data_IF_710792091101
#
_entry.id   IF_710792091101
#
_cell.length_a   1.000
_cell.length_b   1.000
_cell.length_c   1.000
_cell.angle_alpha   90.00
_cell.angle_beta   90.00
_cell.angle_gamma   90.00
#
_symmetry.space_group_name_H-M   'P 1'
#
loop_
_entity.id
_entity.type
_entity.pdbx_description
1 polymer ?
#
# COMPACT_ATOMS: atom_id res chain seq x y z
N UNK A 1 11.57 25.08 -27.20
CA UNK A 1 10.92 23.87 -26.85
C UNK A 1 10.26 24.66 -25.44
N UNK A 2 8.74 24.22 -25.89
CA UNK A 2 7.59 24.56 -24.74
C UNK A 2 7.43 22.93 -24.08
N UNK A 3 8.06 23.24 -22.47
CA UNK A 3 7.50 22.92 -21.30
C UNK A 3 6.37 22.33 -21.50
N UNK A 4 5.63 21.16 -22.01
CA UNK A 4 4.44 20.91 -22.12
C UNK A 4 4.33 20.59 -20.52
N UNK A 5 2.82 20.90 -20.16
CA UNK A 5 2.37 21.14 -18.74
C UNK A 5 2.37 19.70 -18.13
N UNK A 6 3.55 19.33 -17.39
CA UNK A 6 3.78 18.16 -16.62
C UNK A 6 2.40 17.69 -15.79
N UNK A 7 1.51 18.37 -15.59
CA UNK A 7 0.36 18.17 -15.06
C UNK A 7 -0.66 17.06 -15.64
N UNK A 8 -0.72 16.98 -16.61
CA UNK A 8 -1.87 16.70 -17.73
C UNK A 8 -1.74 14.94 -17.94
N UNK A 9 -0.72 14.18 -17.49
CA UNK A 9 -0.37 12.93 -17.69
C UNK A 9 -1.55 12.17 -16.57
N UNK A 10 -2.17 10.83 -16.89
CA UNK A 10 -2.77 10.37 -16.00
C UNK A 10 -2.23 9.48 -15.00
N UNK A 11 -2.00 9.55 -13.47
CA UNK A 11 -1.60 8.49 -12.74
C UNK A 11 -2.81 7.16 -12.76
N UNK A 12 -1.84 6.25 -13.31
CA UNK A 12 -3.05 4.47 -13.05
C UNK A 12 -2.39 3.90 -12.11
N UNK A 13 -3.34 3.74 -11.08
CA UNK A 13 -3.12 2.32 -10.17
C UNK A 13 -3.64 1.18 -10.47
N UNK A 14 -2.71 0.00 -10.53
CA UNK A 14 -2.91 -1.24 -10.75
C UNK A 14 -2.57 -2.13 -9.60
N UNK A 15 -4.40 -2.52 -8.87
CA UNK A 15 -4.36 -3.72 -7.85
C UNK A 15 -3.55 -5.04 -7.98
N UNK A 16 -2.51 -5.39 -7.95
CA UNK A 16 -1.58 -6.19 -8.66
C UNK A 16 -2.24 -7.68 -7.57
N UNK A 17 -2.20 -7.06 -5.90
CA UNK A 17 -3.24 -8.24 -5.06
C UNK A 17 -3.68 -7.88 -3.99
N UNK A 18 -4.43 -8.23 -3.46
CA UNK A 18 -5.16 -7.71 -2.48
C UNK A 18 -5.62 -8.82 -1.19
N UNK A 19 -4.67 -10.12 -0.97
CA UNK A 19 -4.71 -10.42 0.00
C UNK A 19 -3.90 -10.14 1.05
N UNK A 20 -4.29 -10.58 2.27
CA UNK A 20 -3.80 -10.28 3.72
C UNK A 20 -3.05 -11.46 3.76
N UNK A 21 -2.20 -11.89 4.60
CA UNK A 21 -1.73 -13.00 5.10
C UNK A 21 -2.94 -14.04 5.89
N UNK A 22 -3.15 -14.51 4.99
CA UNK A 22 -3.93 -16.18 4.93
C UNK A 22 -4.07 -17.29 3.46
N UNK A 23 -4.05 -18.21 4.30
CA UNK A 23 -3.83 -19.47 3.62
C UNK A 23 -4.50 -19.43 2.18
N UNK A 24 -6.05 -19.30 2.44
CA UNK A 24 -7.24 -19.33 1.54
C UNK A 24 -7.09 -18.56 0.41
N UNK A 25 -7.14 -19.09 -0.52
CA UNK A 25 -6.60 -18.25 -1.91
C UNK A 25 -7.93 -18.23 -2.68
N UNK A 26 -8.53 -17.38 -3.18
CA UNK A 26 -9.99 -16.92 -4.32
C UNK A 26 -9.59 -16.83 -5.26
N UNK A 27 -10.44 -16.49 -6.25
CA UNK A 27 -10.07 -15.84 -7.93
C UNK A 27 -9.86 -14.44 -7.30
N UNK A 28 -10.48 -13.29 -6.85
CA UNK A 28 -10.37 -11.90 -6.67
C UNK A 28 -8.96 -11.49 -5.44
N UNK A 29 -8.64 -12.83 -4.50
CA UNK A 29 -7.86 -12.22 -3.49
C UNK A 29 -6.74 -13.74 -3.40
N UNK A 30 -5.94 -13.60 -4.98
CA UNK A 30 -4.71 -14.57 -5.20
C UNK A 30 -3.73 -14.47 -4.98
N UNK A 31 -3.00 -13.37 -4.62
CA UNK A 31 -1.84 -12.77 -4.48
C UNK A 31 -1.98 -11.64 -3.31
N UNK A 32 -1.04 -11.10 -2.29
CA UNK A 32 -0.06 -10.83 -1.46
C UNK A 32 -0.58 -9.47 -1.77
N UNK A 33 -1.18 -8.14 -0.88
CA UNK A 33 -1.52 -7.04 -1.01
C UNK A 33 -0.17 -6.23 -1.81
N UNK A 34 -0.60 -5.75 -3.35
CA UNK A 34 0.37 -5.04 -3.92
C UNK A 34 0.06 -4.07 -4.51
N UNK A 35 0.15 -2.72 -4.66
CA UNK A 35 -0.05 -1.62 -5.86
C UNK A 35 1.07 -1.48 -6.63
N UNK A 36 0.49 -1.02 -8.01
CA UNK A 36 1.52 -0.47 -9.00
C UNK A 36 1.13 0.59 -9.52
N UNK A 37 1.93 1.76 -9.26
CA UNK A 37 1.66 3.31 -9.53
C UNK A 37 2.58 3.41 -10.33
N UNK A 38 1.67 3.85 -11.89
CA UNK A 38 2.63 4.51 -12.63
C UNK A 38 2.47 5.66 -13.58
N UNK A 39 3.18 6.74 -13.60
CA UNK A 39 3.61 7.96 -13.87
C UNK A 39 4.09 7.83 -15.11
N UNK A 40 3.66 8.33 -16.44
CA UNK A 40 4.50 8.83 -17.43
C UNK A 40 5.27 7.39 -17.74
N UNK A 41 6.12 7.08 -18.32
CA UNK A 41 7.15 5.80 -18.78
C UNK A 41 7.69 5.09 -17.53
N UNK A 42 6.90 5.44 -16.41
CA UNK A 42 7.51 4.85 -15.09
C UNK A 42 6.73 4.30 -14.10
N UNK A 43 7.16 3.54 -13.36
CA UNK A 43 6.53 2.47 -12.33
C UNK A 43 6.57 1.91 -11.27
N UNK A 44 6.25 2.75 -10.21
CA UNK A 44 6.49 1.87 -8.81
C UNK A 44 5.68 0.83 -7.95
N UNK A 45 6.31 0.09 -7.63
CA UNK A 45 5.29 -1.42 -7.14
C UNK A 45 5.20 -0.84 -5.30
N UNK A 46 4.38 -0.90 -4.65
CA UNK A 46 4.41 -0.53 -3.27
C UNK A 46 4.09 -2.35 -2.60
N UNK A 47 4.55 -2.44 -1.70
CA UNK A 47 4.81 -4.18 -1.16
C UNK A 47 4.63 -4.73 -2.30
N UNK A 48 5.65 -6.15 -1.96
CA UNK A 48 5.88 -7.40 -2.44
C UNK A 48 5.99 -8.75 -1.76
N UNK A 49 4.61 -9.09 -1.07
CA UNK A 49 5.11 -9.86 -0.64
C UNK A 49 5.67 -11.57 -0.97
N UNK A 50 5.26 -12.51 0.06
CA UNK A 50 5.94 -14.06 -0.53
C UNK A 50 5.14 -14.35 -1.87
N UNK A 51 4.18 -14.35 -2.23
CA UNK A 51 3.30 -14.18 -3.41
C UNK A 51 4.37 -14.06 -4.75
N UNK A 52 5.15 -13.19 -4.27
CA UNK A 52 5.77 -12.14 -5.31
C UNK A 52 6.85 -13.27 -5.75
N UNK A 53 7.68 -13.65 -4.83
CA UNK A 53 8.91 -14.37 -5.03
C UNK A 53 8.82 -14.69 -6.59
N UNK A 54 10.03 -14.31 -6.84
CA UNK A 54 10.38 -14.60 -8.58
C UNK A 54 9.33 -14.32 -9.67
N UNK A 55 7.90 -13.09 -8.96
CA UNK A 55 7.63 -13.11 -9.85
C UNK A 55 7.35 -11.55 -10.49
N UNK A 56 7.44 -10.40 -9.32
CA UNK A 56 7.19 -9.23 -9.72
C UNK A 56 8.56 -8.68 -10.94
N UNK A 57 9.26 -9.48 -11.37
CA UNK A 57 10.42 -8.91 -12.51
C UNK A 57 10.04 -9.10 -13.47
N UNK A 58 8.72 -9.75 -13.87
CA UNK A 58 7.80 -9.26 -14.91
C UNK A 58 6.94 -8.23 -14.98
N UNK A 59 7.05 -7.60 -14.09
CA UNK A 59 6.40 -6.23 -13.88
C UNK A 59 7.37 -5.29 -14.30
N UNK A 60 8.10 -5.27 -14.17
CA UNK A 60 9.53 -4.71 -14.61
C UNK A 60 9.64 -2.92 -13.82
N UNK A 61 9.25 -3.22 -12.86
CA UNK A 61 8.93 -1.84 -11.90
C UNK A 61 10.40 -1.27 -11.47
N UNK A 62 10.36 0.22 -12.00
CA UNK A 62 11.44 0.78 -11.85
C UNK A 62 12.08 1.11 -10.46
N UNK A 63 10.99 0.89 -9.52
CA UNK A 63 11.36 0.60 -7.78
C UNK A 63 10.60 0.14 -6.81
N UNK A 64 10.52 -0.72 -6.09
CA UNK A 64 9.81 -1.25 -5.06
C UNK A 64 10.30 0.00 -3.75
N UNK A 65 8.61 -0.09 -3.33
CA UNK A 65 8.18 0.69 -1.77
C UNK A 65 7.92 -0.16 -0.74
N UNK A 66 8.26 -0.03 0.35
CA UNK A 66 7.73 -0.95 1.20
C UNK A 66 6.91 -0.47 2.52
N UNK A 67 5.70 -0.71 2.47
CA UNK A 67 4.85 -0.28 3.74
C UNK A 67 5.67 -1.00 4.93
N UNK A 68 6.04 -2.17 5.49
CA UNK A 68 6.92 -2.87 6.58
C UNK A 68 7.22 -3.91 5.68
N UNK A 69 8.02 -4.78 7.14
CA UNK A 69 8.44 -5.85 6.88
C UNK A 69 7.57 -7.19 7.09
N UNK A 70 6.07 -7.55 7.26
CA UNK A 70 5.40 -8.59 7.08
C UNK A 70 5.65 -9.51 5.93
N UNK A 71 5.46 -10.72 6.07
CA UNK A 71 5.87 -11.57 4.63
C UNK A 71 5.37 -11.89 4.14
N UNK A 72 4.06 -11.02 4.39
CA UNK A 72 2.88 -10.96 3.05
C UNK A 72 2.96 -9.82 2.39
N UNK A 73 3.71 -8.55 2.74
CA UNK A 73 4.18 -7.33 2.10
C UNK A 73 5.91 -6.84 1.70
N UNK A 74 7.11 -8.20 2.20
CA UNK A 74 8.21 -7.96 1.71
C UNK A 74 8.80 -9.10 1.48
N UNK A 75 8.48 -10.02 1.71
CA UNK A 75 9.53 -11.24 1.54
C UNK A 75 9.07 -11.91 0.18
N UNK A 76 8.65 -11.25 -0.88
CA UNK A 76 9.05 -11.39 -2.01
C UNK A 76 10.87 -11.09 -2.39
N UNK A 77 11.15 -10.09 -1.55
CA UNK A 77 12.52 -9.88 -1.42
C UNK A 77 13.97 -10.46 -1.22
N UNK A 78 13.53 -11.62 -0.43
CA UNK A 78 14.44 -12.68 -0.12
C UNK A 78 15.59 -13.20 -0.85
N UNK A 79 15.28 -13.30 -1.91
CA UNK A 79 16.18 -13.55 -3.43
C UNK A 79 16.95 -12.17 -3.81
N UNK A 80 16.48 -10.98 -3.54
CA UNK A 80 16.80 -9.91 -4.05
C UNK A 80 15.70 -9.13 -4.96
N UNK A 81 16.35 -8.38 -5.46
CA UNK A 81 15.32 -7.11 -6.18
C UNK A 81 15.96 -6.61 -7.36
N UNK A 82 15.33 -6.55 -8.80
CA UNK A 82 15.79 -6.11 -10.12
C UNK A 82 15.72 -4.63 -9.96
N UNK A 83 15.57 -3.93 -9.12
CA UNK A 83 15.52 -2.55 -9.01
C UNK A 83 15.59 -2.12 -7.55
N UNK A 84 16.21 -0.45 -7.54
CA UNK A 84 16.17 0.19 -6.13
C UNK A 84 14.78 -0.21 -5.30
N UNK A 85 15.15 -0.54 -4.27
CA UNK A 85 14.32 -1.14 -2.88
C UNK A 85 13.49 0.65 -1.92
N UNK A 86 12.77 0.88 -1.62
CA UNK A 86 12.81 2.11 -0.60
C UNK A 86 11.65 1.74 0.86
N UNK A 87 12.45 1.73 1.83
CA UNK A 87 11.97 1.45 2.87
C UNK A 87 12.08 2.18 3.84
N UNK A 88 11.63 2.38 5.25
CA UNK A 88 12.02 3.13 6.47
C UNK A 88 12.96 2.18 6.70
N UNK A 89 13.76 3.36 7.97
CA UNK A 89 15.13 2.58 8.93
C UNK A 89 14.51 1.54 9.49
N UNK A 90 13.11 1.46 10.08
CA UNK A 90 12.72 0.25 10.85
C UNK A 90 12.46 -1.45 10.06
N UNK A 91 11.66 -0.95 8.91
CA UNK A 91 11.59 -2.19 8.00
C UNK A 91 12.71 -2.64 7.71
N UNK A 92 14.11 -1.86 7.20
CA UNK A 92 15.38 -2.20 6.91
C UNK A 92 15.85 -3.05 7.72
N UNK A 93 15.56 -2.80 9.27
CA UNK A 93 16.44 -3.65 10.71
C UNK A 93 15.35 -4.68 10.36
N UNK A 94 14.29 -5.25 10.09
CA UNK A 94 13.66 -6.45 9.95
C UNK A 94 14.18 -7.18 9.02
N UNK A 95 14.34 -7.07 7.73
CA UNK A 95 14.74 -7.28 6.52
C UNK A 95 16.50 -7.49 6.67
N UNK A 96 16.91 -7.54 7.88
CA UNK A 96 18.82 -7.41 7.41
C UNK A 96 18.73 -8.49 6.65
N UNK A 97 18.17 -9.74 6.70
CA UNK A 97 18.84 -11.01 6.01
C UNK A 97 18.31 -11.20 4.34
N UNK A 98 17.62 -10.01 3.54
CA UNK A 98 17.23 -10.45 2.60
C UNK A 98 18.20 -9.98 1.65
N UNK A 99 18.13 -10.46 0.03
CA UNK A 99 19.62 -10.54 -0.73
C UNK A 99 19.10 -9.04 -1.29
N UNK A 100 18.70 -7.63 -1.05
CA UNK A 100 18.42 -6.40 -1.74
C UNK A 100 19.63 -5.58 -1.87
N UNK A 101 20.04 -5.50 -2.52
CA UNK A 101 21.57 -4.54 -2.72
C UNK A 101 21.37 -3.18 -2.94
N UNK A 102 20.64 -3.05 -3.76
CA UNK A 102 20.07 -1.01 -3.84
C UNK A 102 19.26 -0.88 -3.03
N UNK A 103 19.56 -0.80 -1.89
CA UNK A 103 18.94 -0.08 -0.25
C UNK A 103 18.71 1.55 -0.51
N UNK A 104 17.43 1.68 -0.34
CA UNK A 104 17.11 3.24 -0.05
C UNK A 104 16.58 3.59 1.27
N UNK A 105 16.94 4.53 1.82
CA UNK A 105 15.60 4.91 3.09
C UNK A 105 14.84 6.23 2.60
N UNK A 106 13.40 5.89 3.40
CA UNK A 106 12.69 6.86 3.41
C UNK A 106 12.54 7.15 4.86
N UNK A 107 12.55 8.62 5.03
CA UNK A 107 12.59 9.02 6.30
C UNK A 107 10.89 9.64 6.64
N UNK A 108 9.97 9.29 7.86
CA UNK A 108 8.99 9.56 8.26
C UNK A 108 8.83 11.39 8.06
N UNK A 109 7.74 11.60 7.26
CA UNK A 109 6.88 13.14 6.97
C UNK A 109 8.29 13.89 6.18
N UNK A 110 8.95 12.74 5.79
CA UNK A 110 10.03 13.69 4.53
C UNK A 110 9.47 13.10 3.23
N UNK A 111 8.70 14.33 2.34
CA UNK A 111 8.32 13.70 0.96
C UNK A 111 9.98 13.51 0.49
N UNK A 112 9.55 11.83 -0.35
CA UNK A 112 10.72 11.83 -1.53
C UNK A 112 10.29 11.42 -3.22
N UNK A 113 10.76 12.18 -3.89
CA UNK A 113 10.43 11.66 -5.05
C UNK A 113 11.29 10.49 -6.04
N UNK A 114 10.34 9.56 -6.08
CA UNK A 114 10.73 8.40 -6.99
C UNK A 114 10.38 8.04 -8.21
N UNK A 115 11.07 8.06 -9.07
CA UNK A 115 10.52 7.83 -10.83
C UNK A 115 9.29 8.92 -11.58
N UNK A 116 9.91 10.16 -10.44
CA UNK A 116 8.59 11.21 -10.65
C UNK A 116 7.73 11.26 -9.83
N UNK A 117 7.04 9.62 -9.53
CA UNK A 117 5.89 10.27 -8.02
C UNK A 117 6.52 10.10 -6.76
N UNK A 118 6.08 10.86 -6.04
CA UNK A 118 6.52 11.59 -4.76
C UNK A 118 5.68 10.46 -3.59
N UNK A 119 6.41 10.07 -2.49
CA UNK A 119 6.20 9.46 -1.96
C UNK A 119 6.41 10.14 -0.16
N UNK A 120 5.88 10.09 0.55
CA UNK A 120 5.23 11.02 1.95
C UNK A 120 5.20 9.35 3.26
N UNK A 121 5.83 9.07 3.77
CA UNK A 121 5.76 7.85 4.62
C UNK A 121 4.82 8.63 6.25
N UNK A 122 3.78 8.17 6.44
CA UNK A 122 2.89 8.35 7.96
C UNK A 122 3.35 7.07 8.49
N UNK A 123 3.74 7.51 9.70
CA UNK A 123 3.91 6.22 10.93
C UNK A 123 2.29 5.72 11.03
N UNK A 124 1.81 4.50 11.51
CA UNK A 124 0.88 4.18 11.46
C UNK A 124 1.16 2.61 12.71
N UNK A 125 -0.01 2.75 13.55
CA UNK A 125 0.11 1.51 14.44
C UNK A 125 -0.60 0.17 13.97
N UNK A 126 0.09 -0.92 13.91
CA UNK A 126 0.09 -2.28 13.28
C UNK A 126 0.39 -3.30 13.86
N UNK A 127 2.04 -3.36 14.11
CA UNK A 127 2.68 -4.77 14.61
C UNK A 127 3.97 -4.14 15.11
N UNK A 128 4.22 -4.38 16.44
CA UNK A 128 5.23 -4.53 17.12
C UNK A 128 6.30 -4.96 16.41
N UNK A 129 5.92 -6.30 15.82
CA UNK A 129 7.44 -7.10 15.43
C UNK A 129 7.12 -6.09 14.19
N UNK A 130 6.91 -5.59 13.01
CA UNK A 130 7.06 -5.02 11.74
C UNK A 130 6.60 -3.82 11.81
N UNK A 131 7.17 -2.58 12.97
CA UNK A 131 6.26 -1.07 12.65
C UNK A 131 6.19 -0.84 11.24
N UNK A 132 4.77 -0.19 10.57
CA UNK A 132 4.60 0.03 9.71
C UNK A 132 4.15 1.10 9.45
N UNK A 133 4.24 1.85 8.21
CA UNK A 133 3.75 3.17 7.88
C UNK A 133 2.68 3.02 6.29
N UNK A 134 2.27 4.16 6.31
CA UNK A 134 0.97 4.73 5.12
C UNK A 134 1.54 5.27 4.24
N UNK A 135 1.58 5.39 3.19
CA UNK A 135 2.27 6.49 1.73
C UNK A 135 1.03 7.44 1.26
N UNK A 136 1.04 8.54 1.70
CA UNK A 136 0.71 9.70 0.57
C UNK A 136 1.38 9.45 -0.43
N UNK A 137 0.72 9.47 -1.64
CA UNK A 137 1.52 9.38 -3.08
C UNK A 137 1.10 10.36 -3.63
N UNK A 138 1.50 10.91 -4.88
CA UNK A 138 1.28 11.99 -5.37
C UNK A 138 2.11 12.11 -6.78
N UNK A 139 1.57 12.19 -7.64
CA UNK A 139 1.83 12.95 -9.18
C UNK A 139 1.08 13.38 -9.84
N UNK A 140 1.63 14.61 -10.77
CA UNK A 140 0.52 15.30 -11.35
C UNK A 140 -0.24 15.77 -10.42
N UNK A 141 -1.67 16.02 -10.75
CA UNK A 141 -2.75 16.31 -10.13
C UNK A 141 -3.05 14.85 -8.75
N UNK A 142 -3.23 14.15 -9.02
CA UNK A 142 -3.21 12.61 -8.76
C UNK A 142 -2.65 13.01 -7.02
N UNK A 143 -3.52 12.49 -5.85
CA UNK A 143 -3.27 12.73 -4.51
C UNK A 143 -3.86 11.33 -3.47
N UNK A 144 -2.97 10.07 -3.80
CA UNK A 144 -3.75 9.11 -2.76
C UNK A 144 -2.97 8.69 -1.44
N UNK A 145 -4.31 7.96 -0.58
CA UNK A 145 -3.19 7.58 0.73
C UNK A 145 -3.25 6.10 0.16
N UNK A 146 -2.10 5.25 0.85
CA UNK A 146 -2.45 3.99 0.82
C UNK A 146 -1.42 3.39 2.40
N UNK A 147 -2.22 2.22 2.57
CA UNK A 147 -2.18 2.13 3.76
C UNK A 147 -2.88 0.74 4.07
N UNK A 148 -2.26 -0.86 3.49
CA UNK A 148 -2.88 -2.18 4.06
C UNK A 148 -3.60 -2.11 4.82
N UNK A 149 -2.50 -2.12 6.05
CA UNK A 149 -2.43 -2.80 7.26
C UNK A 149 -2.13 -1.92 8.21
N UNK A 150 -3.24 -1.41 9.41
CA UNK A 150 -3.32 -0.25 10.16
C UNK A 150 -4.32 -0.18 11.46
N UNK A 151 -3.54 -0.08 12.23
CA UNK A 151 -5.00 0.31 13.79
C UNK A 151 -5.54 1.50 13.18
N UNK A 152 -4.61 2.32 13.42
CA UNK A 152 -4.98 3.73 13.45
C UNK A 152 -3.49 4.71 12.74
N UNK A 153 -3.79 5.76 12.17
CA UNK A 153 -2.98 6.69 11.18
C UNK A 153 -2.49 7.48 12.56
N UNK A 154 -1.25 8.33 13.03
CA UNK A 154 -0.99 9.16 13.93
C UNK A 154 -1.22 10.24 13.88
N UNK A 155 -0.28 11.27 12.32
CA UNK A 155 -1.04 12.40 11.61
C UNK A 155 -2.21 11.91 11.22
N UNK A 156 -3.22 12.24 10.96
CA UNK A 156 -4.15 11.55 10.27
C UNK A 156 -5.22 12.58 8.84
N UNK A 157 -5.05 13.86 9.74
CA UNK A 157 -5.43 14.86 9.07
C UNK A 157 -4.27 15.19 7.85
N UNK A 158 -2.90 15.27 8.45
CA UNK A 158 -1.72 15.33 7.66
C UNK A 158 -1.58 14.70 6.43
N UNK A 159 -1.94 13.16 6.76
CA UNK A 159 -1.81 12.08 6.00
C UNK A 159 -3.18 12.16 5.02
N UNK A 160 -4.07 12.40 5.51
CA UNK A 160 -5.51 12.28 4.29
C UNK A 160 -5.72 13.84 3.67
N UNK A 161 -4.75 14.93 4.26
CA UNK A 161 -4.91 15.99 3.18
C UNK A 161 -4.90 16.19 1.88
N UNK A 162 -6.02 16.92 1.18
CA UNK A 162 -5.87 16.48 -0.60
C UNK A 162 -5.54 15.25 -1.22
N UNK A 163 -5.91 13.85 -0.12
CA UNK A 163 -6.17 12.59 -1.06
C UNK A 163 -7.42 12.67 -1.66
N UNK A 164 -7.48 12.14 -2.68
CA UNK A 164 -8.57 11.74 -3.93
C UNK A 164 -9.00 10.65 -3.38
N UNK A 165 -8.31 9.66 -2.88
CA UNK A 165 -8.34 8.24 -2.72
C UNK A 165 -7.58 7.65 -1.63
N UNK A 166 -8.28 7.24 -0.68
CA UNK A 166 -8.24 6.56 0.39
C UNK A 166 -7.99 4.99 -0.02
N UNK A 167 -6.89 4.15 0.43
CA UNK A 167 -6.49 2.54 -0.56
C UNK A 167 -6.18 1.98 1.25
N UNK A 168 -7.28 1.73 2.05
CA UNK A 168 -7.09 0.97 3.28
C UNK A 168 -7.31 -0.15 3.70
N UNK A 169 -7.29 -0.89 4.88
CA UNK A 169 -6.99 -2.19 5.15
C UNK A 169 -8.49 -2.93 4.89
N UNK A 170 -8.67 -4.43 4.63
CA UNK A 170 -9.39 -4.49 4.57
C UNK A 170 -9.99 -6.10 5.23
N UNK A 171 -8.53 -6.15 6.51
CA UNK A 171 -8.58 -7.34 7.57
C UNK A 171 -10.08 -8.08 8.27
N UNK A 172 -10.94 -6.82 8.56
CA UNK A 172 -12.51 -6.68 9.06
C UNK A 172 -12.98 -5.85 8.75
N UNK A 173 -14.14 -6.34 8.73
CA UNK A 173 -15.31 -5.21 8.36
C UNK A 173 -15.85 -4.65 9.78
N UNK A 174 -15.85 -4.95 10.28
CA UNK A 174 -17.22 -4.65 11.43
C UNK A 174 -16.52 -4.84 12.83
N UNK A 175 -15.29 -6.07 13.20
CA UNK A 175 -14.94 -6.29 14.48
C UNK A 175 -13.34 -5.72 14.41
N UNK A 176 -12.86 -5.44 15.19
CA UNK A 176 -11.59 -5.00 15.99
C UNK A 176 -11.46 -5.88 16.08
N UNK A 177 -9.61 -6.30 15.50
CA UNK A 177 -8.97 -7.29 16.03
C UNK A 177 -7.80 -6.55 16.76
N UNK A 178 -8.07 -5.43 17.36
CA UNK A 178 -6.80 -5.72 18.22
C UNK A 178 -6.17 -5.96 19.44
N UNK A 179 -5.41 -6.12 19.78
CA UNK A 179 -4.65 -6.71 21.19
C UNK A 179 -3.82 -6.02 21.60
N UNK A 180 -3.44 -5.65 22.51
CA UNK A 180 -2.47 -4.63 23.43
C UNK A 180 -1.19 -5.78 24.06
N UNK A 181 -0.11 -5.29 23.88
CA UNK A 181 1.13 -5.98 24.44
C UNK A 181 1.96 -5.13 25.05
N UNK A 182 1.75 -5.12 26.68
CA UNK A 182 2.30 -3.69 26.96
C UNK A 182 1.60 -2.74 26.94
N UNK A 183 2.24 -1.84 26.20
CA UNK A 183 1.90 -0.10 25.46
C UNK A 183 1.80 -0.40 24.22
N UNK A 184 1.87 -1.49 23.65
CA UNK A 184 1.44 -0.94 21.77
C UNK A 184 0.67 -1.84 21.49
N UNK A 185 -0.22 -1.52 20.67
CA UNK A 185 -1.25 -2.51 20.02
C UNK A 185 -1.32 -3.03 18.73
N UNK A 186 -1.28 -4.29 18.39
CA UNK A 186 -1.37 -4.81 17.11
C UNK A 186 -2.79 -5.43 16.85
N UNK A 187 -2.99 -5.76 15.39
CA UNK A 187 -3.65 -5.61 14.89
C UNK A 187 -4.10 -5.12 13.59
N UNK A 188 -5.74 -4.62 13.47
CA UNK A 188 -6.66 -3.92 12.69
C UNK A 188 -7.28 -3.09 12.52
N UNK A 189 -7.53 -2.11 12.19
CA UNK A 189 -8.76 -1.42 12.10
C UNK A 189 -10.00 -2.14 11.52
N UNK A 190 -11.01 -1.71 11.86
CA UNK A 190 -12.21 -2.60 11.06
C UNK A 190 -12.61 -1.64 9.80
N UNK A 191 -12.87 -1.82 9.13
CA UNK A 191 -13.67 -1.09 7.29
C UNK A 191 -14.43 0.20 8.14
N UNK A 192 -15.13 -0.15 9.02
CA UNK A 192 -16.21 0.37 9.51
C UNK A 192 -15.93 1.78 10.44
N UNK A 193 -15.02 1.63 10.78
CA UNK A 193 -14.05 2.60 11.53
C UNK A 193 -12.91 3.57 10.38
N UNK A 194 -12.90 3.24 9.36
CA UNK A 194 -12.22 3.65 8.70
C UNK A 194 -12.56 4.72 7.60
N UNK A 195 -14.13 4.76 7.07
CA UNK A 195 -14.87 5.12 6.35
C UNK A 195 -15.16 6.84 7.17
N UNK A 196 -15.92 6.67 8.47
CA UNK A 196 -15.79 7.96 9.19
C UNK A 196 -14.68 8.25 9.05
N UNK A 197 -13.37 8.31 9.01
CA UNK A 197 -12.10 8.99 8.78
C UNK A 197 -11.64 9.76 7.62
N UNK A 198 -12.18 8.60 6.87
CA UNK A 198 -12.36 9.51 5.19
C UNK A 198 -13.11 10.68 5.26
N UNK A 199 -14.45 10.84 5.42
CA UNK A 199 -15.40 11.11 5.58
C UNK A 199 -14.99 12.82 6.32
N UNK A 200 -14.36 12.40 7.48
CA UNK A 200 -13.80 13.44 8.63
C UNK A 200 -13.09 14.58 7.73
N UNK A 201 -11.79 13.69 7.13
CA UNK A 201 -10.88 14.36 6.11
C UNK A 201 -11.01 14.51 5.09
N UNK A 202 -12.41 14.55 4.69
CA UNK A 202 -12.79 14.68 2.74
C UNK A 202 -12.44 14.13 2.06
N UNK A 203 -12.36 12.93 2.18
CA UNK A 203 -11.50 12.25 1.04
C UNK A 203 -12.59 11.16 0.67
N UNK A 204 -12.48 11.71 -0.80
CA UNK A 204 -14.55 11.63 -1.51
C UNK A 204 -14.35 10.17 -1.95
N UNK A 205 -13.26 9.41 -1.65
CA UNK A 205 -13.30 7.99 -2.39
C UNK A 205 -12.08 7.10 -1.32
N UNK A 206 -13.03 5.81 -1.12
CA UNK A 206 -12.24 4.67 -0.33
C UNK A 206 -12.45 3.98 -0.86
N UNK A 207 -10.94 2.80 -1.23
CA UNK A 207 -10.98 1.54 -1.99
C UNK A 207 -10.48 0.75 -0.42
N UNK A 208 -10.45 -0.63 -0.21
CA UNK A 208 -10.35 -0.98 0.06
C UNK A 208 -9.92 -2.54 -0.10
N UNK A 209 -8.02 -2.74 -0.08
CA UNK A 209 -7.62 -3.95 0.09
C UNK A 209 -7.28 -4.81 1.01
N UNK A 210 -6.35 -5.89 0.84
CA UNK A 210 -5.39 -6.63 2.25
C UNK A 210 -6.59 -7.36 3.32
N UNK A 211 -7.61 -8.59 1.86
CA UNK A 211 -8.58 -8.91 2.73
C UNK A 211 -7.90 -10.23 3.56
N UNK A 212 -8.64 -10.58 4.60
CA UNK A 212 -8.02 -11.88 5.57
C UNK A 212 -9.29 -12.56 5.00
N UNK A 213 -10.50 -12.17 5.24
CA UNK A 213 -11.86 -13.00 4.54
C UNK A 213 -12.59 -13.14 3.70
N UNK A 214 -13.36 -14.01 3.42
CA UNK A 214 -14.38 -14.19 2.43
C UNK A 214 -15.18 -13.09 2.64
N UNK A 215 -15.62 -11.77 1.48
CA UNK A 215 -16.24 -10.99 2.17
C UNK A 215 -17.75 -11.69 1.67
N UNK A 216 -19.04 -11.59 1.93
CA UNK A 216 -20.38 -12.43 2.11
C UNK A 216 -20.54 -11.79 0.21
N UNK A 217 -21.75 -12.51 -0.12
CA UNK A 217 -21.87 -12.24 -1.85
C UNK A 217 -22.59 -10.98 -1.73
N UNK A 218 -22.80 -10.27 -0.66
CA UNK A 218 -23.72 -8.97 -0.85
C UNK A 218 -22.64 -7.68 -1.04
N UNK A 219 -21.79 -7.78 -0.55
CA UNK A 219 -20.48 -6.69 -0.06
C UNK A 219 -19.70 -7.18 -1.33
N UNK A 220 -19.41 -8.30 -2.17
CA UNK A 220 -18.86 -8.14 -3.56
C UNK A 220 -19.32 -7.51 -4.44
N UNK A 221 -20.63 -7.55 -4.40
CA UNK A 221 -22.12 -7.03 -5.58
C UNK A 221 -21.27 -5.51 -5.88
N UNK A 222 -20.89 -4.52 -4.92
CA UNK A 222 -20.16 -3.29 -5.18
C UNK A 222 -18.82 -3.07 -5.54
N UNK A 223 -17.88 -4.26 -6.39
CA UNK A 223 -16.94 -4.23 -6.50
C UNK A 223 -16.61 -4.91 -7.89
N UNK A 224 -15.92 -4.28 -8.47
CA UNK A 224 -16.10 -5.15 -9.97
C UNK A 224 -15.83 -6.06 -10.34
N UNK A 225 -16.51 -6.41 -10.78
CA UNK A 225 -16.79 -8.30 -11.11
C UNK A 225 -15.68 -8.90 -12.43
N UNK A 226 -14.31 -7.86 -12.27
CA UNK A 226 -13.20 -8.61 -12.95
C UNK A 226 -12.41 -9.16 -12.33
N UNK A 227 -12.01 -10.62 -13.44
CA UNK A 227 -10.72 -11.33 -12.68
C UNK A 227 -9.14 -11.16 -13.24
N UNK A 228 -9.49 -9.45 -13.63
CA UNK A 228 -8.38 -9.34 -13.86
C UNK A 228 -7.95 -8.26 -13.21
N UNK A 229 -6.38 -7.82 -12.95
CA UNK A 229 -6.08 -6.99 -12.29
C UNK A 229 -6.79 -5.33 -12.39
N UNK A 230 -7.59 -4.64 -10.84
CA UNK A 230 -8.63 -3.64 -11.21
C UNK A 230 -7.22 -2.81 -11.78
N UNK A 231 -7.90 -1.77 -12.43
CA UNK A 231 -6.98 -0.65 -12.98
C UNK A 231 -8.04 1.04 -12.46
N UNK A 232 -7.42 1.75 -11.96
CA UNK A 232 -8.33 2.70 -11.93
C UNK A 232 -6.95 3.92 -12.53
N UNK A 233 -7.83 4.99 -13.12
CA UNK A 233 -7.26 5.70 -13.75
C UNK A 233 -7.36 7.35 -13.52
N UNK A 234 -6.28 8.09 -12.71
CA UNK A 234 -6.86 9.18 -12.30
C UNK A 234 -6.33 10.91 -13.15
N UNK A 235 -7.35 11.20 -13.55
CA UNK A 235 -6.71 12.38 -14.48
C UNK A 235 -6.57 13.96 -13.48
#
# INVERSE_FOLDING_TARGET
>A
MTLGDDSSCPVKLIFLGTRGEIATRTRRHRMHSSLLVSYRDASVMIDCGLDWLGKFERLHPNAIVLTHAHPDHAWGLKNGAPCPVHASQKTWRELEGCEVEDRHLIKERVPKKICGITFEAFAVEHSILAPAVGYRVSAGHACIFYVPDLIFIHDRAAALKDAQIYIGDGATLSRSFVRKRGKRLIGHAPVRAQLPWCRKEGVPQAIITHAVRKLSPQMSANLPQSSARMELILR
#
